data_IF_564032837327
#
_entry.id   IF_564032837327
#
_cell.length_a   1.000
_cell.length_b   1.000
_cell.length_c   1.000
_cell.angle_alpha   90.00
_cell.angle_beta   90.00
_cell.angle_gamma   90.00
#
_symmetry.space_group_name_H-M   'P 1'
#
loop_
_entity.id
_entity.type
_entity.pdbx_description
1 polymer ?
#
# COMPACT_ATOMS: atom_id res chain seq x y z
N UNK A 1 -83.96 58.02 48.78
CA UNK A 1 -85.31 58.26 48.60
C UNK A 1 -86.04 57.40 46.92
N UNK A 2 -86.55 56.17 47.36
CA UNK A 2 -88.18 55.79 47.18
C UNK A 2 -88.91 56.86 45.93
N UNK A 3 -89.39 55.61 45.15
CA UNK A 3 -90.04 54.37 45.42
C UNK A 3 -90.04 54.18 43.32
N UNK A 4 -89.67 53.27 42.90
CA UNK A 4 -90.45 52.18 42.91
C UNK A 4 -92.22 53.05 42.13
N UNK A 5 -92.38 52.08 40.99
CA UNK A 5 -92.80 50.78 40.29
C UNK A 5 -94.56 51.79 40.22
N UNK A 6 -94.86 51.02 39.29
CA UNK A 6 -96.30 50.63 38.37
C UNK A 6 -97.04 52.16 37.86
N UNK A 7 -97.65 51.69 36.99
CA UNK A 7 -98.22 52.26 35.80
C UNK A 7 -97.21 53.31 34.54
N UNK A 8 -97.08 52.72 33.41
CA UNK A 8 -98.23 52.65 32.67
C UNK A 8 -97.69 51.73 31.33
N UNK A 9 -98.04 49.99 32.30
CA UNK A 9 -98.42 48.86 31.12
C UNK A 9 -99.80 49.19 30.47
N UNK A 10 -99.25 49.76 29.43
CA UNK A 10 -99.97 50.10 28.32
C UNK A 10 -100.45 49.38 27.02
N UNK A 11 -100.29 47.47 27.03
CA UNK A 11 -100.30 46.54 25.68
C UNK A 11 -102.01 47.33 24.67
N UNK A 12 -101.17 47.17 23.43
CA UNK A 12 -102.01 47.54 22.60
C UNK A 12 -101.36 46.54 21.06
N UNK A 13 -100.81 45.68 20.89
CA UNK A 13 -101.62 44.37 19.93
C UNK A 13 -102.22 45.06 18.61
N UNK A 14 -101.47 44.68 17.08
CA UNK A 14 -101.93 44.31 16.35
C UNK A 14 -102.52 45.37 15.03
N UNK A 15 -102.01 45.33 14.06
CA UNK A 15 -102.47 45.26 12.72
C UNK A 15 -101.30 46.04 11.71
N UNK A 16 -100.92 45.05 10.50
CA UNK A 16 -99.94 45.69 9.23
C UNK A 16 -99.39 44.91 8.70
N UNK A 17 -99.63 43.74 8.52
CA UNK A 17 -99.27 43.14 7.16
C UNK A 17 -98.25 43.88 5.82
N UNK A 18 -97.77 43.53 4.75
CA UNK A 18 -97.17 43.56 3.85
C UNK A 18 -96.13 44.75 3.26
N UNK A 19 -94.80 43.82 2.89
CA UNK A 19 -94.42 43.72 1.90
C UNK A 19 -94.63 44.84 0.80
N UNK A 20 -93.59 45.83 0.26
CA UNK A 20 -93.55 46.19 -1.41
C UNK A 20 -92.70 47.09 -1.00
N UNK A 21 -91.10 46.55 -1.80
CA UNK A 21 -90.21 47.18 -2.18
C UNK A 21 -90.46 47.77 -3.22
N UNK A 22 -90.64 49.06 -3.18
CA UNK A 22 -90.42 49.96 -4.66
C UNK A 22 -88.48 50.29 -5.04
N UNK A 23 -89.05 50.03 -6.98
CA UNK A 23 -87.97 49.77 -8.19
C UNK A 23 -86.72 50.91 -7.46
N UNK A 24 -87.27 52.22 -7.25
CA UNK A 24 -86.03 53.55 -7.34
C UNK A 24 -85.40 53.26 -6.37
N UNK A 25 -85.49 52.84 -4.75
CA UNK A 25 -84.22 52.65 -4.25
C UNK A 25 -83.23 51.98 -4.18
N UNK A 26 -83.75 50.86 -5.32
CA UNK A 26 -82.82 49.64 -5.30
C UNK A 26 -81.18 50.17 -6.92
N UNK A 27 -81.99 51.16 -7.36
CA UNK A 27 -81.36 51.56 -8.34
C UNK A 27 -80.07 52.84 -7.25
N UNK A 28 -80.78 53.27 -6.79
CA UNK A 28 -80.04 54.36 -5.24
C UNK A 28 -79.24 53.53 -4.66
N UNK A 29 -79.19 52.62 -4.10
CA UNK A 29 -78.26 51.81 -3.49
C UNK A 29 -77.10 50.76 -4.16
N UNK A 30 -77.74 50.86 -5.37
CA UNK A 30 -76.51 49.96 -6.50
C UNK A 30 -75.81 51.41 -7.01
N UNK A 31 -76.24 52.71 -7.06
CA UNK A 31 -75.62 54.18 -7.95
C UNK A 31 -74.59 54.29 -6.51
N UNK A 32 -74.90 54.08 -5.23
CA UNK A 32 -74.03 54.26 -4.02
C UNK A 32 -72.85 53.41 -3.84
N UNK A 33 -73.15 51.81 -4.16
CA UNK A 33 -72.49 51.13 -4.31
C UNK A 33 -71.26 50.86 -4.99
N UNK A 34 -71.61 51.45 -6.37
CA UNK A 34 -70.86 51.38 -7.31
C UNK A 34 -69.74 52.51 -7.04
N UNK A 35 -70.47 53.94 -6.51
CA UNK A 35 -69.55 55.11 -5.89
C UNK A 35 -68.21 54.38 -4.54
N UNK A 36 -68.67 53.78 -3.96
CA UNK A 36 -68.03 53.57 -3.35
C UNK A 36 -66.85 52.41 -3.87
N UNK A 37 -67.40 51.35 -4.64
CA UNK A 37 -66.65 50.65 -5.55
C UNK A 37 -65.03 51.27 -5.70
N UNK A 38 -65.79 52.21 -6.58
CA UNK A 38 -64.52 53.52 -7.31
C UNK A 38 -63.66 54.29 -5.97
N UNK A 39 -64.23 55.07 -5.30
CA UNK A 39 -63.17 55.21 -4.24
C UNK A 39 -62.42 54.27 -3.26
N UNK A 40 -62.71 53.02 -3.25
CA UNK A 40 -61.92 51.72 -2.58
C UNK A 40 -60.93 51.71 -3.56
N UNK A 41 -61.20 51.67 -4.93
CA UNK A 41 -60.07 51.50 -6.07
C UNK A 41 -59.04 52.42 -6.37
N UNK A 42 -59.39 53.66 -6.31
CA UNK A 42 -58.85 54.85 -6.23
C UNK A 42 -58.16 55.03 -5.06
N UNK A 43 -58.27 54.96 -3.53
CA UNK A 43 -57.45 54.34 -2.78
C UNK A 43 -56.49 53.40 -2.79
N UNK A 44 -56.94 51.79 -3.27
CA UNK A 44 -56.20 51.30 -3.21
C UNK A 44 -54.87 51.53 -4.58
N UNK A 45 -55.38 52.18 -5.22
CA UNK A 45 -53.74 52.84 -6.09
C UNK A 45 -53.47 53.72 -5.51
N UNK A 46 -53.62 54.60 -5.04
CA UNK A 46 -52.63 55.84 -4.31
C UNK A 46 -51.92 54.37 -2.88
N UNK A 47 -52.48 53.78 -2.51
CA UNK A 47 -51.70 53.07 -1.60
C UNK A 47 -50.64 52.45 -2.53
N UNK A 48 -51.15 51.52 -3.67
CA UNK A 48 -49.88 51.27 -4.29
C UNK A 48 -48.78 51.61 -5.59
N UNK A 49 -49.05 53.04 -5.39
CA UNK A 49 -48.20 54.23 -5.61
C UNK A 49 -48.05 54.68 -4.25
N UNK A 50 -47.74 54.19 -3.21
CA UNK A 50 -47.01 54.63 -2.03
C UNK A 50 -45.90 53.50 -1.52
N UNK A 51 -46.00 52.62 -2.20
CA UNK A 51 -45.06 51.07 -2.01
C UNK A 51 -44.28 51.36 -3.49
N UNK A 52 -43.17 52.08 -3.14
CA UNK A 52 -41.90 51.96 -4.17
C UNK A 52 -41.58 50.51 -4.38
N UNK A 53 -41.76 50.46 -5.83
CA UNK A 53 -41.06 48.71 -7.10
C UNK A 53 -39.56 48.32 -5.98
N UNK A 54 -39.42 48.13 -4.63
CA UNK A 54 -37.91 47.52 -4.25
C UNK A 54 -38.19 45.85 -5.03
N UNK A 55 -36.69 46.16 -6.11
CA UNK A 55 -36.25 45.27 -6.40
C UNK A 55 -36.14 43.63 -5.36
N UNK A 56 -36.93 43.17 -5.48
CA UNK A 56 -37.38 41.72 -4.92
C UNK A 56 -38.04 40.53 -5.59
N UNK A 57 -37.95 40.92 -7.50
CA UNK A 57 -38.40 39.61 -8.08
C UNK A 57 -36.78 39.18 -8.85
N UNK A 58 -35.84 39.21 -8.25
CA UNK A 58 -34.65 38.77 -8.99
C UNK A 58 -33.40 37.65 -7.97
N UNK A 59 -34.40 37.12 -6.88
CA UNK A 59 -34.14 36.99 -5.96
C UNK A 59 -34.14 34.94 -5.67
N UNK A 60 -35.15 34.66 -6.80
CA UNK A 60 -35.84 33.24 -6.43
C UNK A 60 -34.75 31.63 -7.35
N UNK A 61 -33.76 32.50 -7.92
CA UNK A 61 -33.17 31.65 -8.37
C UNK A 61 -31.52 31.09 -8.70
N UNK A 62 -31.20 31.54 -7.03
CA UNK A 62 -29.79 31.51 -6.77
C UNK A 62 -29.55 29.49 -6.26
N UNK A 63 -28.89 28.59 -6.86
CA UNK A 63 -28.22 27.41 -6.37
C UNK A 63 -27.14 28.00 -5.62
N UNK A 64 -26.91 27.91 -4.29
CA UNK A 64 -25.67 28.17 -3.50
C UNK A 64 -24.68 27.25 -3.74
N UNK A 65 -23.48 27.23 -4.89
CA UNK A 65 -22.91 27.00 -5.31
C UNK A 65 -21.56 27.16 -4.29
N UNK A 66 -20.95 25.55 -3.72
CA UNK A 66 -19.21 25.90 -2.88
C UNK A 66 -18.05 25.94 -4.20
N UNK A 67 -17.34 27.19 -3.92
CA UNK A 67 -15.90 27.14 -4.63
C UNK A 67 -14.91 27.38 -3.52
N UNK A 68 -13.75 26.13 -4.29
CA UNK A 68 -13.00 26.72 -3.35
C UNK A 68 -11.51 26.85 -4.69
N UNK A 69 -10.59 27.31 -3.82
CA UNK A 69 -9.51 28.23 -4.63
C UNK A 69 -8.48 26.94 -4.85
N UNK A 70 -8.00 26.70 -6.13
CA UNK A 70 -6.89 25.72 -5.71
C UNK A 70 -5.82 26.41 -5.79
N UNK A 71 -5.08 25.85 -4.44
CA UNK A 71 -3.39 26.19 -4.27
C UNK A 71 -2.58 24.69 -4.84
N UNK A 72 -1.26 25.67 -5.58
CA UNK A 72 -0.33 24.49 -6.12
C UNK A 72 0.80 24.10 -4.37
N UNK A 73 0.39 22.98 -4.10
CA UNK A 73 0.97 22.44 -2.89
C UNK A 73 2.30 20.69 -3.20
N UNK A 74 3.23 21.15 -3.29
CA UNK A 74 4.21 19.83 -3.58
C UNK A 74 3.93 18.57 -3.12
N UNK A 75 2.99 17.64 -4.25
CA UNK A 75 2.22 16.18 -4.20
C UNK A 75 3.64 15.24 -4.07
N UNK A 76 3.58 15.00 -2.40
CA UNK A 76 4.82 13.70 -2.80
C UNK A 76 3.79 12.65 -2.00
N UNK A 77 3.79 11.56 -3.84
CA UNK A 77 3.28 10.04 -3.28
C UNK A 77 4.04 8.68 -3.39
N UNK A 78 4.04 8.12 -2.25
CA UNK A 78 4.99 7.16 -1.60
C UNK A 78 3.75 6.10 -2.33
N UNK A 79 5.03 4.68 -2.80
CA UNK A 79 4.30 3.64 -2.84
C UNK A 79 4.88 2.52 -2.06
N UNK A 80 4.25 1.97 -0.81
CA UNK A 80 4.89 1.09 0.00
C UNK A 80 4.51 -0.40 -0.95
N UNK A 81 5.82 -0.97 -0.95
CA UNK A 81 6.41 -2.58 -1.64
C UNK A 81 6.88 -3.05 -0.11
N UNK A 82 5.86 -4.35 -0.32
CA UNK A 82 6.52 -5.46 0.40
C UNK A 82 7.62 -6.28 -0.34
N UNK A 83 8.53 -6.67 0.16
CA UNK A 83 9.52 -7.95 -0.52
C UNK A 83 9.80 -8.64 0.47
N UNK A 84 10.84 -9.85 -0.02
CA UNK A 84 11.13 -10.69 0.55
C UNK A 84 12.52 -10.78 0.58
N UNK A 85 12.85 -10.82 1.73
CA UNK A 85 14.77 -11.12 1.50
C UNK A 85 15.26 -12.57 1.09
N UNK A 86 15.94 -12.63 0.41
CA UNK A 86 16.41 -14.22 0.08
C UNK A 86 18.06 -14.04 0.48
N UNK A 87 18.76 -15.03 0.10
CA UNK A 87 19.93 -15.01 0.38
C UNK A 87 20.34 -14.88 -1.05
N UNK A 88 21.36 -14.56 -1.06
CA UNK A 88 22.10 -14.19 -2.51
C UNK A 88 23.20 -15.13 -2.74
N UNK A 89 23.78 -16.02 -2.09
CA UNK A 89 24.22 -17.07 -2.38
C UNK A 89 24.34 -18.11 -1.02
N UNK A 90 23.84 -19.00 -1.61
CA UNK A 90 23.15 -20.87 -0.78
C UNK A 90 24.27 -21.42 -0.92
N UNK A 91 25.02 -22.08 -0.08
CA UNK A 91 26.33 -23.52 -0.24
C UNK A 91 25.47 -24.61 0.62
N UNK A 92 25.57 -25.36 -0.08
CA UNK A 92 25.29 -26.89 0.42
C UNK A 92 26.64 -27.57 0.53
N UNK A 93 27.37 -27.56 1.95
CA UNK A 93 28.20 -27.91 2.39
C UNK A 93 28.59 -30.04 2.11
N UNK A 94 29.25 -30.51 1.55
CA UNK A 94 29.40 -31.81 1.58
C UNK A 94 31.01 -32.32 1.91
N UNK A 95 31.49 -33.38 2.26
CA UNK A 95 32.48 -34.33 2.07
C UNK A 95 32.80 -34.03 0.90
N UNK A 96 34.20 -34.34 0.31
CA UNK A 96 34.36 -34.76 -0.82
C UNK A 96 34.46 -36.29 -1.31
N UNK A 97 34.92 -36.92 -0.10
CA UNK A 97 34.89 -38.22 0.24
C UNK A 97 34.37 -38.70 1.56
N UNK A 98 33.51 -39.79 1.07
CA UNK A 98 33.39 -40.74 2.02
C UNK A 98 34.28 -41.12 3.72
N UNK A 99 33.71 -40.79 4.40
CA UNK A 99 34.50 -40.81 6.04
C UNK A 99 33.94 -40.70 6.78
N UNK A 100 34.45 -41.65 8.20
CA UNK A 100 33.67 -41.24 9.15
C UNK A 100 33.97 -39.65 9.90
N UNK A 101 33.12 -38.67 10.75
CA UNK A 101 33.04 -37.50 11.73
C UNK A 101 33.79 -37.98 12.50
N UNK A 102 34.77 -37.26 12.94
CA UNK A 102 35.56 -37.45 13.96
C UNK A 102 35.21 -36.21 15.04
N UNK A 103 34.76 -34.82 14.90
CA UNK A 103 34.71 -33.53 15.19
C UNK A 103 33.88 -33.20 14.51
N UNK A 104 33.33 -32.13 15.04
CA UNK A 104 32.23 -31.15 14.61
C UNK A 104 33.18 -29.61 15.37
N UNK A 105 33.61 -28.76 14.70
CA UNK A 105 34.44 -27.65 15.23
C UNK A 105 33.16 -26.50 15.82
N UNK A 106 31.92 -26.76 14.88
CA UNK A 106 31.04 -25.53 14.71
C UNK A 106 29.29 -26.00 15.60
N UNK A 107 29.14 -24.94 15.56
CA UNK A 107 27.77 -24.68 16.48
C UNK A 107 26.56 -24.15 15.41
N UNK A 108 25.59 -24.86 15.40
CA UNK A 108 24.16 -23.94 15.08
C UNK A 108 24.11 -22.39 15.16
N UNK A 109 24.05 -22.21 14.08
CA UNK A 109 23.94 -20.53 13.85
C UNK A 109 25.44 -19.32 14.57
N UNK A 110 26.49 -20.16 14.26
CA UNK A 110 27.57 -19.34 14.36
C UNK A 110 27.85 -18.70 13.08
N UNK A 111 28.49 -17.63 12.68
CA UNK A 111 28.89 -17.23 11.68
C UNK A 111 30.42 -17.85 11.40
N UNK A 112 30.88 -18.05 10.41
CA UNK A 112 32.28 -18.66 9.89
C UNK A 112 32.46 -17.82 8.91
N UNK A 113 33.77 -18.38 8.53
CA UNK A 113 34.66 -17.64 7.40
C UNK A 113 35.04 -18.65 6.41
N UNK A 114 35.52 -17.98 5.26
CA UNK A 114 35.87 -18.37 4.13
C UNK A 114 36.97 -19.91 4.30
N UNK A 115 37.32 -20.73 4.63
CA UNK A 115 38.47 -21.47 5.02
C UNK A 115 38.44 -22.21 6.47
N UNK A 116 37.08 -21.71 6.96
CA UNK A 116 37.09 -22.25 8.59
C UNK A 116 37.02 -23.59 8.45
N UNK A 117 37.63 -24.64 9.35
CA UNK A 117 37.31 -26.11 9.35
C UNK A 117 35.88 -26.05 9.98
N UNK A 118 35.01 -26.85 9.88
CA UNK A 118 33.91 -27.03 10.14
C UNK A 118 33.47 -28.54 10.76
N UNK A 119 34.15 -29.50 9.95
CA UNK A 119 34.15 -30.97 10.63
C UNK A 119 35.48 -31.49 10.02
N UNK A 120 36.02 -32.48 11.00
CA UNK A 120 37.37 -32.90 10.72
C UNK A 120 36.39 -34.54 10.52
N UNK A 121 36.86 -35.19 9.32
CA UNK A 121 36.43 -36.84 9.34
C UNK A 121 37.87 -37.61 9.42
N UNK A 122 38.01 -38.72 9.82
CA UNK A 122 38.62 -39.62 10.31
C UNK A 122 39.06 -40.20 8.94
N UNK A 123 40.41 -39.57 8.81
CA UNK A 123 41.54 -39.88 7.59
C UNK A 123 42.42 -40.75 7.42
N UNK A 124 42.67 -41.64 8.51
CA UNK A 124 43.52 -42.65 9.23
C UNK A 124 43.86 -43.61 7.84
N UNK A 125 42.76 -44.19 7.24
CA UNK A 125 43.12 -44.96 5.61
C UNK A 125 44.06 -44.29 4.78
N UNK A 126 43.53 -43.07 4.11
CA UNK A 126 43.91 -42.42 3.73
C UNK A 126 45.43 -41.83 3.89
N UNK A 127 45.79 -41.27 4.85
CA UNK A 127 47.07 -40.79 5.16
C UNK A 127 47.81 -41.99 5.42
N UNK A 128 47.64 -43.49 5.79
CA UNK A 128 48.22 -44.72 5.02
C UNK A 128 48.48 -44.43 3.76
N UNK A 129 47.42 -44.39 2.63
CA UNK A 129 47.80 -44.68 1.80
C UNK A 129 48.52 -44.15 1.20
N UNK A 130 48.44 -42.67 1.45
CA UNK A 130 49.36 -41.27 0.84
C UNK A 130 50.84 -41.67 1.33
N UNK A 131 51.01 -42.05 2.76
CA UNK A 131 52.24 -42.60 3.23
C UNK A 131 53.03 -43.69 2.38
N UNK A 132 52.36 -44.79 1.71
CA UNK A 132 53.16 -45.48 0.85
C UNK A 132 52.95 -44.57 -0.56
N UNK A 133 52.40 -44.61 -0.81
CA UNK A 133 52.38 -43.76 -2.07
C UNK A 133 53.93 -42.53 -1.85
N UNK A 134 54.18 -42.01 -1.12
CA UNK A 134 54.97 -41.01 -0.55
C UNK A 134 56.43 -42.10 -0.66
N UNK A 135 56.34 -42.75 -0.09
CA UNK A 135 57.91 -43.54 0.37
C UNK A 135 57.68 -44.10 -1.12
N UNK A 136 56.95 -44.44 -1.42
CA UNK A 136 57.69 -44.96 -3.32
C UNK A 136 57.92 -44.18 -3.74
N UNK A 137 57.25 -42.95 -4.07
CA UNK A 137 58.14 -41.78 -4.57
C UNK A 137 59.28 -41.34 -4.27
N UNK A 138 59.48 -41.67 -2.66
CA UNK A 138 61.14 -41.19 -2.52
C UNK A 138 61.88 -42.40 -3.12
N UNK A 139 61.61 -43.68 -3.03
CA UNK A 139 63.01 -44.51 -3.68
C UNK A 139 62.62 -44.10 -5.33
N UNK A 140 61.82 -44.11 -5.77
CA UNK A 140 62.07 -43.54 -7.12
C UNK A 140 62.40 -42.42 -7.65
N UNK A 141 62.28 -41.51 -6.88
CA UNK A 141 63.21 -40.02 -6.86
C UNK A 141 64.52 -40.30 -6.81
N UNK A 142 65.11 -41.28 -5.70
CA UNK A 142 66.21 -41.89 -5.85
C UNK A 142 66.88 -42.36 -6.69
N UNK A 143 66.42 -43.23 -7.26
CA UNK A 143 66.50 -44.27 -8.30
C UNK A 143 66.66 -42.98 -9.72
N UNK A 144 65.89 -42.58 -10.04
CA UNK A 144 65.61 -41.17 -10.93
C UNK A 144 66.97 -40.26 -10.42
N UNK A 145 67.58 -40.12 -9.72
CA UNK A 145 68.45 -39.01 -9.54
C UNK A 145 69.68 -40.28 -9.93
N UNK A 146 69.92 -40.97 -9.32
CA UNK A 146 71.42 -41.92 -9.64
C UNK A 146 71.37 -42.43 -11.00
N UNK A 147 70.34 -42.59 -11.43
CA UNK A 147 69.99 -42.85 -13.51
C UNK A 147 70.44 -41.59 -13.79
N UNK A 148 70.50 -40.48 -13.99
CA UNK A 148 70.63 -39.08 -14.22
C UNK A 148 71.87 -38.76 -13.94
N UNK A 149 72.27 -39.37 -12.75
CA UNK A 149 73.75 -38.62 -12.39
C UNK A 149 74.52 -39.49 -13.64
N UNK A 150 74.50 -40.92 -13.58
CA UNK A 150 75.02 -41.81 -14.59
C UNK A 150 74.75 -41.38 -15.99
N UNK A 151 73.82 -41.27 -16.41
CA UNK A 151 73.67 -40.73 -17.51
C UNK A 151 74.19 -39.43 -18.20
N UNK A 152 74.33 -38.39 -17.52
CA UNK A 152 74.80 -36.96 -17.39
C UNK A 152 76.06 -37.45 -17.67
N UNK A 153 76.87 -37.93 -17.10
CA UNK A 153 78.50 -38.82 -17.53
C UNK A 153 78.27 -39.11 -18.28
N UNK A 154 77.70 -39.51 -19.24
CA UNK A 154 77.49 -40.44 -20.44
C UNK A 154 77.65 -42.41 -20.00
N UNK A 155 77.26 -42.57 -18.84
CA UNK A 155 77.50 -43.68 -18.46
C UNK A 155 76.24 -44.52 -18.27
N UNK A 156 75.78 -45.54 -18.83
CA UNK A 156 74.50 -46.14 -19.02
C UNK A 156 73.74 -46.17 -20.13
N UNK A 157 72.37 -46.92 -20.20
CA UNK A 157 71.69 -47.25 -21.02
C UNK A 157 70.12 -46.18 -21.17
N UNK A 158 69.77 -45.35 -21.73
CA UNK A 158 69.03 -44.31 -22.32
C UNK A 158 67.43 -44.59 -22.01
N UNK A 159 67.10 -46.33 -22.05
CA UNK A 159 65.95 -46.75 -21.62
C UNK A 159 66.33 -46.74 -20.09
N UNK A 160 67.15 -47.26 -20.12
CA UNK A 160 67.01 -47.17 -17.81
C UNK A 160 66.51 -45.65 -17.42
N UNK A 161 67.45 -44.69 -18.00
CA UNK A 161 67.11 -43.28 -17.38
C UNK A 161 65.61 -43.13 -17.85
N UNK A 162 64.90 -43.56 -19.08
CA UNK A 162 63.44 -43.48 -19.00
C UNK A 162 62.65 -44.02 -18.53
N UNK A 163 62.89 -45.28 -18.70
CA UNK A 163 62.10 -46.14 -16.98
C UNK A 163 61.91 -45.42 -15.55
N UNK A 164 63.07 -45.00 -15.24
CA UNK A 164 63.26 -44.59 -13.87
C UNK A 164 62.75 -43.21 -13.86
N UNK A 165 62.84 -42.17 -14.83
CA UNK A 165 61.98 -40.90 -15.07
C UNK A 165 60.32 -41.28 -15.41
N UNK A 166 60.06 -41.85 -16.17
CA UNK A 166 58.62 -43.11 -16.39
C UNK A 166 57.88 -43.51 -14.70
N UNK A 167 58.80 -43.86 -14.15
CA UNK A 167 58.76 -44.33 -12.46
C UNK A 167 58.49 -43.71 -11.77
N UNK A 168 58.97 -42.40 -11.22
CA UNK A 168 59.36 -41.02 -10.71
C UNK A 168 57.76 -40.26 -11.43
N UNK A 169 57.36 -39.89 -12.40
CA UNK A 169 55.88 -39.59 -13.39
C UNK A 169 54.91 -40.74 -12.81
N UNK A 170 54.85 -41.58 -12.78
CA UNK A 170 54.01 -42.34 -12.63
C UNK A 170 53.97 -42.13 -10.81
N UNK A 171 54.70 -41.96 -10.13
CA UNK A 171 54.22 -42.35 -8.75
C UNK A 171 54.15 -40.78 -8.27
N UNK A 172 54.08 -39.56 -9.17
CA UNK A 172 54.00 -38.18 -9.23
C UNK A 172 52.07 -38.14 -9.25
N UNK A 173 52.11 -38.83 -10.13
CA UNK A 173 50.48 -38.91 -10.81
C UNK A 173 50.09 -39.29 -9.76
N UNK A 174 50.09 -40.81 -9.09
CA UNK A 174 49.59 -40.96 -8.32
C UNK A 174 49.04 -40.54 -6.73
N UNK A 175 50.25 -39.84 -6.38
CA UNK A 175 50.40 -38.60 -5.46
C UNK A 175 48.78 -37.95 -5.76
N UNK A 176 49.22 -37.71 -6.54
CA UNK A 176 48.30 -36.09 -7.33
C UNK A 176 46.70 -36.33 -6.93
N UNK A 177 46.56 -37.70 -6.88
CA UNK A 177 44.91 -38.08 -7.30
C UNK A 177 44.75 -38.74 -6.23
N UNK A 178 45.44 -38.45 -4.68
CA UNK A 178 45.37 -38.97 -3.56
C UNK A 178 44.87 -37.38 -2.81
#
# INVERSE_FOLDING_TARGET
MTTKVVTLLGLVLIAGACNMSSPEMIEQQIKKKNEQVKKINDEIAQLESSLQPDSTSDMKYRVPVSTKELQTEAFKHFIEVTGKLEAEEDAYISPEMNGQIEIIHVKEGQTVKKGHIMVSLNTSLIESSIGEVKAGLELANKFYDKQKELWDQSIGSEMQYLEAKNAKEQAEARLATL
#
